data_IF_861038685579
#
_entry.id   IF_861038685579
#
_cell.length_a   1.000
_cell.length_b   1.000
_cell.length_c   1.000
_cell.angle_alpha   90.00
_cell.angle_beta   90.00
_cell.angle_gamma   90.00
#
_symmetry.space_group_name_H-M   'P 1'
#
loop_
_entity.id
_entity.type
_entity.pdbx_description
1 polymer ?
#
# COMPACT_ATOMS: atom_id res chain seq x y z
N UNK A 1 -6.44 -13.00 21.41
CA UNK A 1 -8.01 -13.13 20.90
C UNK A 1 -7.94 -12.49 19.13
N UNK A 2 -8.51 -12.95 18.52
CA UNK A 2 -9.14 -12.78 16.79
C UNK A 2 -10.16 -11.92 16.77
N UNK A 3 -10.61 -10.43 16.50
CA UNK A 3 -11.49 -9.90 16.20
C UNK A 3 -11.87 -9.88 14.42
N UNK A 4 -12.90 -10.45 14.19
CA UNK A 4 -12.93 -10.17 12.54
C UNK A 4 -14.04 -8.80 12.47
N UNK A 5 -13.90 -8.14 11.99
CA UNK A 5 -15.13 -6.93 11.79
C UNK A 5 -14.86 -6.09 10.46
N UNK A 6 -15.76 -5.52 10.20
CA UNK A 6 -15.89 -4.37 9.15
C UNK A 6 -15.72 -3.30 10.00
N UNK A 7 -14.89 -2.27 9.38
CA UNK A 7 -14.82 -0.23 9.10
C UNK A 7 -14.77 0.01 8.24
N UNK A 8 -15.25 1.45 8.23
CA UNK A 8 -15.71 2.09 7.28
C UNK A 8 -14.16 2.80 6.44
N UNK A 9 -14.03 2.69 5.13
CA UNK A 9 -12.53 2.84 4.40
C UNK A 9 -12.31 3.94 4.75
N UNK A 10 -13.55 5.13 4.81
CA UNK A 10 -13.05 6.29 5.45
C UNK A 10 -12.37 7.03 6.94
N UNK A 11 -12.65 5.86 7.54
CA UNK A 11 -12.19 6.06 8.80
C UNK A 11 -10.72 5.28 9.36
N UNK A 12 -10.67 4.34 8.48
CA UNK A 12 -9.32 3.82 8.31
C UNK A 12 -8.22 4.39 7.84
N UNK A 13 -8.72 5.44 6.63
CA UNK A 13 -7.78 6.30 5.57
C UNK A 13 -7.94 7.67 6.97
N UNK A 14 -8.69 7.87 7.68
CA UNK A 14 -8.69 9.21 8.69
C UNK A 14 -7.07 8.30 9.97
N UNK A 15 -7.54 7.37 10.11
CA UNK A 15 -6.53 6.82 11.28
C UNK A 15 -5.29 6.90 10.46
N UNK A 16 -4.48 6.59 9.08
CA UNK A 16 -3.98 7.01 7.97
C UNK A 16 -3.05 8.01 8.18
N UNK A 17 -4.20 8.98 7.93
CA UNK A 17 -3.62 10.50 8.06
C UNK A 17 -3.00 11.34 9.19
N UNK A 18 -4.02 10.81 10.54
CA UNK A 18 -3.56 10.75 11.92
C UNK A 18 -2.09 10.38 12.49
N UNK A 19 -1.61 9.02 11.45
CA UNK A 19 -0.50 8.47 11.99
C UNK A 19 -0.58 7.54 13.17
N UNK A 20 -2.15 7.23 13.24
CA UNK A 20 -3.02 6.33 14.61
C UNK A 20 -2.54 4.59 13.98
N UNK A 21 -2.48 4.66 12.70
CA UNK A 21 -2.34 3.50 11.58
C UNK A 21 -1.14 3.40 10.51
N UNK A 22 -0.55 2.70 11.28
CA UNK A 22 1.09 2.78 10.68
C UNK A 22 1.38 1.04 10.16
N UNK A 23 2.81 1.42 9.16
CA UNK A 23 3.00 0.00 8.86
C UNK A 23 4.31 -0.66 10.10
N UNK A 24 4.60 -1.57 10.21
CA UNK A 24 6.29 -2.37 10.94
C UNK A 24 7.44 -1.96 9.59
N UNK A 25 8.47 -1.40 10.18
CA UNK A 25 9.70 -0.93 9.23
C UNK A 25 10.04 -2.22 8.50
N UNK A 26 9.85 -3.24 8.93
CA UNK A 26 10.27 -4.64 8.28
C UNK A 26 9.24 -4.73 6.86
N UNK A 27 7.81 -3.72 6.49
CA UNK A 27 7.77 -4.09 5.64
C UNK A 27 8.73 -3.79 4.40
N UNK A 28 8.37 -4.30 2.94
CA UNK A 28 9.01 -3.63 2.07
C UNK A 28 8.68 -2.39 1.65
N UNK A 29 9.46 -1.33 0.25
CA UNK A 29 8.44 -0.19 0.15
C UNK A 29 7.21 -0.36 -1.05
N UNK A 30 6.64 0.61 -1.02
CA UNK A 30 5.55 1.04 -2.06
C UNK A 30 5.96 0.58 -3.57
N UNK A 31 5.49 -0.37 -3.91
CA UNK A 31 5.79 -0.83 -5.28
C UNK A 31 4.71 -0.89 -6.41
N UNK A 32 3.73 -0.84 -5.98
CA UNK A 32 2.27 -0.54 -6.72
C UNK A 32 2.45 0.67 -7.73
N UNK A 33 1.82 0.64 -9.22
CA UNK A 33 2.00 1.61 -10.07
C UNK A 33 0.32 1.48 -10.63
N UNK A 34 0.42 2.64 -11.68
CA UNK A 34 -1.17 3.27 -11.49
C UNK A 34 -2.02 1.59 -12.17
N UNK A 35 -1.41 1.30 -12.91
CA UNK A 35 -2.95 0.19 -13.08
C UNK A 35 -3.40 -0.39 -11.76
N UNK A 36 -2.70 -0.97 -11.10
CA UNK A 36 -2.56 -1.52 -9.59
C UNK A 36 -4.13 -1.07 -8.86
N UNK A 37 -3.76 0.76 -9.07
CA UNK A 37 -4.03 1.58 -8.58
C UNK A 37 -5.41 1.84 -9.03
N UNK A 38 -5.54 1.83 -10.69
CA UNK A 38 -6.67 1.83 -11.01
C UNK A 38 -7.63 0.49 -10.97
N UNK A 39 -7.14 -0.28 -10.51
CA UNK A 39 -8.08 -1.38 -10.75
C UNK A 39 -8.47 -1.57 -9.36
N UNK A 40 -7.74 -1.35 -8.20
CA UNK A 40 -8.14 -1.46 -6.99
C UNK A 40 -9.29 -0.56 -6.87
N UNK A 41 -9.21 1.16 -7.28
CA UNK A 41 -10.62 1.99 -7.10
C UNK A 41 -11.63 1.03 -7.64
N UNK A 42 -11.18 0.84 -9.11
CA UNK A 42 -12.66 0.37 -9.75
C UNK A 42 -13.45 -0.80 -8.80
N UNK A 43 -12.66 -1.99 -8.00
CA UNK A 43 -12.81 -2.42 -7.50
C UNK A 43 -13.98 -1.66 -6.34
N UNK A 44 -13.13 -1.25 -5.74
CA UNK A 44 -13.72 -0.36 -4.58
C UNK A 44 -15.56 0.59 -4.95
N UNK A 45 -15.11 1.20 -6.26
CA UNK A 45 -16.23 2.20 -6.60
C UNK A 45 -17.24 0.78 -6.86
N UNK A 46 -17.13 -0.36 -7.17
CA UNK A 46 -17.94 -1.21 -7.59
C UNK A 46 -18.67 -2.36 -6.52
N UNK A 47 -17.85 -1.57 -5.12
CA UNK A 47 -18.42 -2.37 -4.21
C UNK A 47 -17.82 -3.89 -4.32
N UNK A 48 -17.22 -4.25 -4.97
CA UNK A 48 -16.42 -5.74 -4.77
C UNK A 48 -15.57 -5.48 -3.67
N UNK A 49 -15.07 -6.97 -2.86
CA UNK A 49 -14.17 -6.93 -2.13
C UNK A 49 -13.06 -6.87 -2.69
N UNK A 50 -12.14 -6.01 -1.36
CA UNK A 50 -10.62 -5.97 -2.57
C UNK A 50 -9.78 -6.64 -1.29
N UNK A 51 -10.54 -8.01 -0.32
CA UNK A 51 -9.80 -8.41 0.48
C UNK A 51 -9.84 -7.92 2.01
N UNK A 52 -9.02 -8.88 3.11
CA UNK A 52 -8.90 -8.06 4.36
C UNK A 52 -8.04 -7.74 4.61
N UNK A 53 -7.98 -6.84 5.49
CA UNK A 53 -6.66 -6.07 6.07
C UNK A 53 -6.56 -6.95 7.71
N UNK A 54 -5.13 -6.68 8.11
CA UNK A 54 -4.59 -7.84 8.92
C UNK A 54 -3.82 -6.32 10.07
N UNK A 55 -4.43 -5.80 11.11
CA UNK A 55 -3.88 -5.31 11.84
C UNK A 55 -3.93 -6.26 13.27
N UNK A 56 -2.71 -5.23 13.72
CA UNK A 56 -2.07 -5.36 15.23
C UNK A 56 -2.32 -4.11 16.21
N UNK A 57 -3.16 -4.13 17.40
CA UNK A 57 -3.02 -3.35 18.32
C UNK A 57 -1.66 -3.38 19.10
N UNK A 58 -0.92 -1.90 19.59
CA UNK A 58 0.48 -1.51 19.71
C UNK A 58 0.24 -1.39 21.68
N UNK A 59 1.37 -1.82 22.12
CA UNK A 59 1.44 -1.84 23.37
C UNK A 59 0.89 -3.22 24.19
N UNK A 60 1.31 -4.11 23.11
CA UNK A 60 1.66 -5.16 23.64
C UNK A 60 3.15 -5.81 24.19
N UNK A 61 3.14 -7.34 24.21
CA UNK A 61 4.44 -8.19 24.17
C UNK A 61 5.57 -7.81 23.08
N UNK A 62 4.53 -7.57 21.92
CA UNK A 62 5.49 -7.41 20.80
C UNK A 62 5.60 -6.12 20.16
N UNK A 63 6.43 -5.52 20.04
CA UNK A 63 6.84 -4.18 19.58
C UNK A 63 7.64 -4.65 17.89
N UNK A 64 7.08 -3.47 17.00
CA UNK A 64 7.29 -3.31 16.19
C UNK A 64 7.93 -1.95 16.24
N UNK A 65 9.19 -1.45 15.20
CA UNK A 65 9.47 -0.25 14.29
C UNK A 65 8.36 0.38 13.89
N UNK A 66 7.75 1.36 14.19
CA UNK A 66 6.49 1.84 13.40
C UNK A 66 6.93 2.63 12.45
N UNK A 67 6.34 3.15 10.88
CA UNK A 67 6.89 3.72 10.18
C UNK A 67 5.31 4.06 9.31
N UNK A 68 5.30 5.27 9.02
CA UNK A 68 4.15 5.68 8.63
C UNK A 68 3.84 5.28 6.89
N UNK A 69 2.50 5.12 6.49
CA UNK A 69 2.46 5.14 5.20
C UNK A 69 3.22 6.10 4.08
N UNK A 70 3.28 5.92 3.05
CA UNK A 70 3.74 6.46 2.07
C UNK A 70 2.60 7.19 1.71
N UNK A 71 3.16 8.79 1.86
CA UNK A 71 2.27 10.16 1.50
C UNK A 71 1.56 10.85 3.02
N UNK A 72 2.12 10.40 4.17
CA UNK A 72 1.33 10.88 5.18
C UNK A 72 2.53 12.07 5.48
N UNK A 73 2.28 13.53 5.96
CA UNK A 73 2.89 14.27 6.32
C UNK A 73 3.20 14.47 7.67
N UNK A 74 2.34 13.52 8.74
CA UNK A 74 2.42 13.82 9.94
C UNK A 74 3.38 12.53 10.69
N UNK A 75 4.45 13.47 11.49
CA UNK A 75 5.54 12.63 12.59
C UNK A 75 5.65 12.63 13.60
N UNK A 76 5.97 11.53 14.47
CA UNK A 76 6.21 11.21 15.49
C UNK A 76 4.94 11.08 16.30
N UNK A 77 3.84 10.72 15.64
CA UNK A 77 2.73 10.37 16.32
C UNK A 77 2.78 9.12 16.58
N UNK A 78 2.75 8.71 18.28
CA UNK A 78 2.72 6.73 18.34
C UNK A 78 1.78 5.78 17.73
N UNK A 79 1.62 5.04 16.94
CA UNK A 79 0.35 4.35 16.57
C UNK A 79 -0.10 3.30 17.45
N UNK A 80 -1.52 3.60 17.28
CA UNK A 80 -2.92 2.44 18.15
C UNK A 80 -2.61 1.41 17.67
N UNK A 81 -2.65 1.18 16.30
CA UNK A 81 -2.54 0.17 15.59
C UNK A 81 -1.31 -0.26 14.23
N UNK A 82 -0.90 -1.33 14.10
CA UNK A 82 0.17 -1.49 13.04
C UNK A 82 -0.65 -2.37 11.87
N UNK A 83 -0.33 -2.09 10.42
CA UNK A 83 -0.74 -2.86 10.06
C UNK A 83 0.24 -4.05 9.12
N UNK A 84 -0.57 -5.17 9.21
CA UNK A 84 0.44 -6.07 9.38
C UNK A 84 0.50 -6.94 7.38
N UNK A 85 -0.81 -6.68 7.10
CA UNK A 85 -1.31 -6.90 5.72
C UNK A 85 -2.15 -5.99 4.95
N UNK A 86 -1.89 -5.60 3.78
CA UNK A 86 -2.64 -4.59 3.33
C UNK A 86 -1.97 -3.14 2.66
N UNK A 87 -0.87 -3.13 2.94
CA UNK A 87 -0.41 -2.41 2.60
C UNK A 87 0.33 -1.56 1.65
N UNK A 88 -0.24 -2.05 0.18
CA UNK A 88 -0.20 -1.70 -0.53
C UNK A 88 -1.37 -1.20 -1.21
N UNK A 89 -2.74 -1.86 -0.83
CA UNK A 89 -4.06 -1.13 -0.98
C UNK A 89 -4.17 -0.03 -0.45
N UNK A 90 -4.13 -0.08 0.88
CA UNK A 90 -3.78 1.21 1.82
C UNK A 90 -3.12 2.57 1.31
N UNK A 91 -1.84 2.14 1.38
CA UNK A 91 -1.39 3.47 0.75
C UNK A 91 -1.59 3.85 -0.70
N UNK A 92 -2.39 2.63 -1.45
CA UNK A 92 -2.74 3.70 -2.60
C UNK A 92 -4.27 4.10 -2.96
N UNK A 93 -5.26 3.70 -1.90
CA UNK A 93 -6.58 4.49 -1.62
C UNK A 93 -6.41 5.63 -0.74
N UNK A 94 -5.17 5.71 0.00
CA UNK A 94 -5.01 7.23 0.95
C UNK A 94 -4.47 8.16 -0.30
N UNK A 95 -3.38 7.55 -0.92
CA UNK A 95 -2.89 8.95 -1.47
C UNK A 95 -3.93 9.14 -2.83
N UNK A 96 -4.97 7.93 -3.39
CA UNK A 96 -5.71 8.37 -4.60
C UNK A 96 -7.18 8.87 -3.97
N UNK A 97 -7.43 8.99 -2.94
CA UNK A 97 -9.04 9.32 -2.54
C UNK A 97 -8.77 10.21 -1.22
N UNK A 98 -7.56 9.93 -0.50
CA UNK A 98 -7.96 10.59 0.75
C UNK A 98 -6.57 11.99 0.89
N UNK A 99 -5.37 11.92 0.20
CA UNK A 99 -4.41 12.83 0.55
C UNK A 99 -4.57 13.94 -0.55
N UNK A 100 -4.50 15.21 -0.56
CA UNK A 100 -4.70 16.68 -0.79
C UNK A 100 -3.11 16.53 -1.98
N UNK A 101 -2.01 15.80 -2.12
CA UNK A 101 -0.59 15.85 -2.50
C UNK A 101 -0.85 15.02 -3.36
N UNK A 102 -0.02 14.43 -4.77
CA UNK A 102 -0.15 13.59 -5.40
C UNK A 102 0.17 12.56 -5.36
N UNK A 103 -0.27 11.37 -5.40
CA UNK A 103 0.36 9.65 -5.25
C UNK A 103 1.68 9.83 -5.97
N UNK A 104 2.74 9.30 -5.19
CA UNK A 104 3.83 8.57 -5.89
C UNK A 104 3.78 6.98 -5.79
N UNK A 105 3.64 6.79 -7.21
CA UNK A 105 3.91 5.81 -8.25
C UNK A 105 5.04 5.21 -8.82
N UNK A 106 4.88 4.60 -9.72
CA UNK A 106 5.76 3.79 -10.52
C UNK A 106 5.12 3.64 -12.19
N UNK A 107 5.57 4.43 -12.60
CA UNK A 107 5.12 3.93 -14.11
C UNK A 107 5.80 2.55 -14.65
N UNK A 108 5.10 2.38 -16.25
CA UNK A 108 5.98 1.02 -17.00
C UNK A 108 7.61 0.88 -17.07
N UNK A 109 7.65 2.13 -17.12
CA UNK A 109 9.49 2.27 -17.46
C UNK A 109 10.03 2.32 -15.41
N UNK A 110 8.98 2.14 -14.40
CA UNK A 110 10.10 1.75 -13.12
C UNK A 110 10.17 3.36 -12.66
N UNK A 111 9.69 4.30 -13.58
CA UNK A 111 10.65 5.56 -12.93
C UNK A 111 9.22 6.26 -11.62
N UNK A 112 9.74 6.96 -10.80
CA UNK A 112 8.63 7.84 -9.80
C UNK A 112 8.29 8.77 -10.98
N UNK A 113 6.80 8.62 -10.71
CA UNK A 113 5.85 9.48 -11.05
C UNK A 113 4.98 10.04 -10.40
N UNK A 114 4.85 11.36 -9.84
CA UNK A 114 3.34 12.04 -9.15
C UNK A 114 2.03 12.07 -9.84
N UNK A 115 0.72 11.50 -9.38
CA UNK A 115 -0.26 11.15 -9.78
C UNK A 115 -1.48 11.51 -8.81
N UNK A 116 -2.42 12.64 -9.83
CA UNK A 116 -3.91 12.45 -9.08
C UNK A 116 -4.91 11.60 -9.92
N UNK A 117 -6.04 11.15 -9.42
CA UNK A 117 -6.70 10.34 -9.90
C UNK A 117 -8.10 10.67 -10.55
N UNK A 118 -8.61 11.04 -11.49
CA UNK A 118 -10.21 11.25 -11.58
C UNK A 118 -10.95 10.45 -12.25
N UNK A 119 -12.09 10.15 -11.93
CA UNK A 119 -13.36 9.71 -12.62
C UNK A 119 -13.68 10.22 -13.39
N UNK A 120 -13.94 9.80 -15.01
CA UNK A 120 -15.03 10.47 -16.11
C UNK A 120 -16.36 9.77 -15.29
N UNK A 121 -16.89 10.77 -15.33
CA UNK A 121 -18.36 10.64 -14.56
C UNK A 121 -19.32 9.83 -16.19
N UNK A 122 -19.30 10.77 -17.19
CA UNK A 122 -19.73 9.51 -18.54
C UNK A 122 -19.33 8.13 -18.36
N UNK A 123 -18.28 8.08 -18.75
CA UNK A 123 -17.25 6.75 -18.85
C UNK A 123 -18.31 5.93 -17.64
N UNK A 124 -17.93 6.56 -16.48
CA UNK A 124 -18.77 5.38 -15.56
C UNK A 124 -20.06 5.18 -15.14
N UNK A 125 -20.65 6.16 -15.87
CA UNK A 125 -22.37 5.88 -15.80
C UNK A 125 -22.62 5.02 -17.13
N UNK A 126 -21.90 4.42 -17.88
CA UNK A 126 -22.03 3.97 -18.87
C UNK A 126 -21.97 2.47 -18.79
N UNK A 127 -23.24 1.77 -19.21
CA UNK A 127 -23.29 0.17 -19.16
C UNK A 127 -22.38 -0.42 -19.61
N UNK A 128 -21.46 0.07 -20.97
CA UNK A 128 -20.84 -1.03 -22.05
C UNK A 128 -19.36 -0.92 -21.73
N UNK A 129 -18.67 0.02 -20.54
CA UNK A 129 -17.42 0.06 -20.50
C UNK A 129 -17.00 -0.29 -18.92
N UNK A 130 -15.47 -1.18 -18.62
CA UNK A 130 -14.95 -0.89 -17.61
C UNK A 130 -15.06 0.37 -16.57
N UNK A 131 -15.66 -0.07 -15.55
CA UNK A 131 -14.95 1.06 -14.80
C UNK A 131 -13.04 1.77 -14.30
N UNK A 132 -12.92 1.19 -15.07
CA UNK A 132 -11.14 1.06 -14.80
C UNK A 132 -10.86 1.74 -16.06
N UNK A 133 -11.74 1.92 -17.32
CA UNK A 133 -10.92 2.99 -18.31
C UNK A 133 -11.59 4.31 -18.44
N UNK A 134 -12.77 4.50 -17.12
CA UNK A 134 -13.20 5.40 -16.10
C UNK A 134 -12.37 6.26 -15.70
N UNK A 135 -11.39 5.38 -14.90
CA UNK A 135 -10.33 5.93 -13.79
C UNK A 135 -9.22 6.71 -14.68
N UNK A 136 -8.63 8.22 -14.26
CA UNK A 136 -7.85 9.08 -15.17
C UNK A 136 -7.11 8.82 -14.39
N UNK A 137 -5.92 8.70 -14.32
CA UNK A 137 -4.16 8.58 -13.64
C UNK A 137 -3.78 10.19 -14.60
N UNK A 138 -3.85 11.32 -13.95
CA UNK A 138 -3.27 12.61 -14.56
C UNK A 138 -1.96 13.05 -13.74
N UNK A 139 -1.28 14.07 -14.65
CA UNK A 139 0.15 14.49 -13.49
C UNK A 139 -0.21 15.35 -12.17
N UNK A 140 0.82 15.72 -11.95
CA UNK A 140 0.73 16.29 -10.72
C UNK A 140 0.58 18.22 -11.19
N UNK A 141 0.74 18.44 -12.15
CA UNK A 141 -0.04 19.63 -12.73
C UNK A 141 -1.20 19.25 -13.90
N UNK A 142 -1.77 18.28 -13.51
CA UNK A 142 -3.17 18.08 -13.81
C UNK A 142 -3.10 18.40 -15.54
N UNK A 143 -2.11 17.81 -16.00
CA UNK A 143 -1.88 18.26 -18.10
C UNK A 143 -1.29 16.65 -18.39
N UNK A 144 -2.06 16.11 -18.96
CA UNK A 144 -2.03 14.53 -19.72
C UNK A 144 -0.97 15.53 -21.41
N UNK A 145 0.01 14.73 -21.33
CA UNK A 145 1.10 15.66 -22.59
C UNK A 145 0.98 14.07 -23.41
N UNK A 146 1.40 14.13 -24.91
CA UNK A 146 1.86 13.43 -25.64
C UNK A 146 3.03 13.80 -26.34
N UNK A 147 3.57 13.73 -27.53
CA UNK A 147 4.39 13.87 -27.88
C UNK A 147 6.12 14.70 -27.47
N UNK A 148 6.21 14.12 -26.42
CA UNK A 148 7.48 14.75 -25.58
C UNK A 148 6.73 15.96 -25.16
N UNK A 149 5.79 16.43 -24.91
CA UNK A 149 5.41 17.35 -23.93
C UNK A 149 4.63 18.11 -24.93
N UNK A 150 4.98 18.10 -26.02
CA UNK A 150 3.92 18.88 -27.26
C UNK A 150 2.67 19.04 -27.66
N UNK A 151 2.18 18.17 -27.36
CA UNK A 151 0.79 18.20 -27.22
C UNK A 151 -0.31 17.84 -26.52
N UNK A 152 -1.14 18.55 -25.87
CA UNK A 152 -2.03 18.68 -24.64
C UNK A 152 -3.39 17.57 -24.98
N UNK A 153 -3.26 15.97 -24.51
CA UNK A 153 -4.42 15.84 -24.50
C UNK A 153 -5.52 15.75 -23.62
N UNK A 154 -4.94 16.17 -22.64
CA UNK A 154 -5.80 16.34 -21.56
C UNK A 154 -5.43 17.36 -20.38
N UNK A 155 -6.70 18.59 -20.03
CA UNK A 155 -6.21 19.35 -19.34
C UNK A 155 -7.48 19.71 -18.28
N UNK A 156 -6.85 19.36 -16.93
CA UNK A 156 -8.01 19.66 -15.76
C UNK A 156 -7.57 19.99 -14.65
N UNK A 157 -6.19 21.20 -15.10
CA UNK A 157 -5.87 21.85 -14.37
C UNK A 157 -6.23 23.01 -13.58
N UNK A 158 -7.72 23.22 -13.41
CA UNK A 158 -8.95 23.89 -13.20
C UNK A 158 -10.16 23.84 -13.12
N UNK A 159 -10.66 24.20 -12.26
CA UNK A 159 -11.78 23.77 -11.62
C UNK A 159 -12.78 23.90 -12.89
N UNK A 160 -12.98 24.92 -14.10
CA UNK A 160 -14.10 24.58 -14.92
C UNK A 160 -13.45 24.07 -15.90
N UNK A 161 -12.28 23.63 -15.87
CA UNK A 161 -11.74 22.32 -17.00
C UNK A 161 -12.22 20.83 -16.28
N UNK A 162 -11.85 20.80 -15.55
CA UNK A 162 -12.56 19.92 -14.37
C UNK A 162 -14.08 19.59 -14.83
N UNK A 163 -14.69 20.21 -14.94
CA UNK A 163 -16.40 20.41 -15.31
C UNK A 163 -16.32 20.55 -16.73
N UNK A 164 -16.30 21.41 -17.47
CA UNK A 164 -16.49 21.06 -19.05
C UNK A 164 -15.87 19.83 -19.81
N UNK A 165 -15.29 19.07 -19.05
CA UNK A 165 -14.57 17.38 -19.55
C UNK A 165 -15.90 16.15 -18.41
N UNK A 166 -16.06 16.74 -17.56
CA UNK A 166 -17.26 15.68 -16.42
C UNK A 166 -16.16 14.98 -16.00
N UNK A 167 -15.01 15.44 -15.19
CA UNK A 167 -13.72 14.99 -14.87
C UNK A 167 -13.67 14.99 -13.11
N UNK A 168 -14.16 14.19 -12.26
CA UNK A 168 -14.37 13.97 -10.83
C UNK A 168 -12.97 13.67 -10.38
N UNK A 169 -12.44 14.79 -9.14
CA UNK A 169 -11.19 14.50 -8.42
C UNK A 169 -11.44 13.35 -7.42
N UNK A 170 -10.81 12.33 -7.60
CA UNK A 170 -10.96 10.94 -6.81
C UNK A 170 -10.88 11.46 -5.16
N UNK A 171 -9.59 12.14 -5.03
CA UNK A 171 -9.00 12.80 -3.98
C UNK A 171 -10.12 13.93 -3.04
N UNK A 172 -11.68 14.06 -3.72
CA UNK A 172 -12.48 14.92 -3.12
C UNK A 172 -13.44 14.12 -2.73
N UNK A 173 -13.67 12.51 -3.03
CA UNK A 173 -14.72 11.57 -2.60
C UNK A 173 -15.14 11.68 -1.61
N UNK A 174 -14.30 11.81 -0.64
CA UNK A 174 -15.14 11.63 0.73
C UNK A 174 -15.93 13.06 1.19
N UNK A 175 -15.28 14.24 0.68
CA UNK A 175 -15.77 16.07 1.39
C UNK A 175 -16.30 16.13 -0.20
N UNK A 176 -17.20 15.54 -1.19
CA UNK A 176 -17.27 16.39 -2.57
C UNK A 176 -18.44 17.19 -2.89
N UNK A 177 -18.91 17.52 -1.65
CA UNK A 177 -20.24 18.62 -1.53
C UNK A 177 -20.03 19.68 -2.14
N UNK A 178 -19.00 20.57 -2.51
CA UNK A 178 -18.43 21.63 -2.69
C UNK A 178 -18.66 21.62 -3.97
N UNK A 179 -17.58 20.20 -4.96
CA UNK A 179 -17.28 20.08 -5.80
C UNK A 179 -18.92 19.73 -6.76
N UNK A 180 -19.56 18.96 -6.24
CA UNK A 180 -21.01 18.54 -7.06
C UNK A 180 -21.49 20.30 -6.74
N UNK A 181 -22.17 21.10 -6.19
CA UNK A 181 -22.61 22.48 -6.21
C UNK A 181 -22.23 23.43 -7.21
N UNK A 182 -20.79 23.20 -7.28
CA UNK A 182 -19.86 24.15 -8.27
C UNK A 182 -20.13 23.44 -9.83
N UNK A 183 -20.18 21.96 -9.40
CA UNK A 183 -20.12 21.46 -11.22
C UNK A 183 -21.52 21.60 -11.95
N UNK A 184 -23.10 21.52 -10.83
CA UNK A 184 -23.90 21.45 -11.28
C UNK A 184 -24.25 23.30 -11.45
N UNK A 185 -24.08 24.33 -10.60
CA UNK A 185 -24.16 25.49 -11.20
C UNK A 185 -23.29 26.19 -12.35
N UNK A 186 -22.01 25.50 -12.41
CA UNK A 186 -21.77 25.69 -14.01
C UNK A 186 -22.55 25.39 -15.77
N UNK A 187 -22.63 23.71 -15.03
CA UNK A 187 -23.88 23.16 -15.94
C UNK A 187 -25.20 23.84 -16.22
N UNK A 188 -25.75 24.12 -14.87
CA UNK A 188 -27.04 25.03 -15.27
C UNK A 188 -26.75 26.35 -15.77
N UNK A 189 -25.49 27.16 -15.70
CA UNK A 189 -25.32 28.48 -16.37
C UNK A 189 -25.14 28.29 -17.80
N UNK A 190 -24.54 27.00 -18.38
CA UNK A 190 -24.85 26.75 -19.79
C UNK A 190 -25.90 26.33 -20.23
N UNK A 191 -27.01 26.06 -19.65
CA UNK A 191 -28.27 24.84 -19.59
C UNK A 191 -28.19 23.85 -20.31
N UNK A 192 -26.95 23.01 -20.01
CA UNK A 192 -26.97 21.62 -20.17
C UNK A 192 -27.77 21.12 -18.92
N UNK A 193 -28.66 20.16 -19.32
CA UNK A 193 -29.07 19.42 -18.34
C UNK A 193 -27.97 18.10 -17.68
N UNK A 194 -28.12 18.00 -16.77
CA UNK A 194 -27.23 16.72 -15.71
C UNK A 194 -27.71 16.17 -14.83
N UNK A 195 -28.78 16.15 -14.44
CA UNK A 195 -29.81 15.53 -13.57
C UNK A 195 -29.50 14.23 -12.97
N UNK A 196 -29.23 13.46 -13.86
CA UNK A 196 -29.59 11.96 -14.21
C UNK A 196 -28.16 11.65 -14.22
N UNK A 197 -27.21 11.97 -14.93
CA UNK A 197 -25.74 12.20 -14.82
C UNK A 197 -25.15 12.02 -13.33
N UNK A 198 -25.78 12.95 -13.31
CA UNK A 198 -25.14 13.25 -11.50
C UNK A 198 -26.02 12.79 -10.79
N UNK A 199 -27.35 12.22 -10.73
CA UNK A 199 -28.03 11.28 -9.80
C UNK A 199 -27.47 10.05 -9.96
N UNK A 200 -27.37 9.42 -10.96
CA UNK A 200 -26.71 7.89 -11.31
C UNK A 200 -24.87 7.89 -11.09
N UNK A 201 -24.42 8.95 -11.29
CA UNK A 201 -22.78 8.86 -10.54
C UNK A 201 -22.68 8.97 -9.32
N UNK A 202 -23.66 9.67 -8.89
CA UNK A 202 -23.22 9.76 -6.86
C UNK A 202 -23.91 8.19 -6.44
N UNK A 203 -24.92 8.05 -7.29
CA UNK A 203 -25.58 6.45 -6.31
C UNK A 203 -24.68 5.02 -6.75
N UNK A 204 -24.27 5.57 -7.63
CA UNK A 204 -23.33 4.23 -8.07
C UNK A 204 -22.44 4.59 -7.87
N UNK A 205 -21.31 5.48 -7.74
CA UNK A 205 -19.81 5.38 -7.85
C UNK A 205 -19.70 5.90 -6.60
N UNK A 206 -20.82 7.09 -6.01
CA UNK A 206 -19.66 7.71 -4.75
C UNK A 206 -20.21 7.57 -3.49
N UNK A 207 -21.83 6.99 -3.51
CA UNK A 207 -21.90 6.30 -2.83
C UNK A 207 -21.35 5.12 -1.88
N UNK A 208 -20.82 4.36 -3.18
CA UNK A 208 -20.57 2.86 -3.17
C UNK A 208 -18.90 3.00 -2.70
N UNK A 209 -17.79 4.07 -2.39
CA UNK A 209 -17.11 4.35 -2.40
C UNK A 209 -16.65 5.01 -1.03
N UNK A 210 -17.70 6.01 -0.45
CA UNK A 210 -17.81 6.67 0.77
C UNK A 210 -18.40 5.72 2.03
N UNK A 211 -19.30 4.89 1.26
CA UNK A 211 -19.70 3.89 2.57
C UNK A 211 -19.34 2.47 2.11
N UNK A 212 -17.71 2.24 1.51
CA UNK A 212 -17.45 1.05 1.60
C UNK A 212 -16.44 0.47 2.55
N UNK A 213 -17.23 -0.45 3.51
CA UNK A 213 -16.76 -1.04 4.32
C UNK A 213 -15.66 -2.70 4.43
N UNK A 214 -14.58 -2.00 5.10
CA UNK A 214 -13.05 -2.82 4.85
C UNK A 214 -13.29 -3.97 5.71
N UNK A 215 -13.20 -5.39 5.59
CA UNK A 215 -13.20 -6.22 6.37
C UNK A 215 -11.38 -5.92 6.95
N UNK A 216 -11.58 -6.40 8.42
CA UNK A 216 -10.73 -6.37 9.54
C UNK A 216 -10.22 -7.46 10.16
N UNK A 217 -9.16 -7.71 10.43
CA UNK A 217 -8.87 -8.78 11.13
C UNK A 217 -7.79 -8.18 12.14
N UNK A 218 -8.65 -8.17 13.26
CA UNK A 218 -7.51 -7.41 14.28
C UNK A 218 -6.73 -8.42 15.78
N UNK A 219 -5.12 -8.51 15.65
CA UNK A 219 -4.40 -8.84 16.67
C UNK A 219 -4.66 -7.86 18.19
N UNK A 220 -5.72 -8.34 18.89
CA UNK A 220 -5.13 -7.88 20.05
C UNK A 220 -3.70 -7.82 20.61
N UNK A 221 -3.59 -6.42 21.45
CA UNK A 221 -2.15 -6.55 22.17
C UNK A 221 -1.44 -7.85 22.99
N UNK A 222 -2.55 -8.71 23.33
CA UNK A 222 -2.41 -9.86 24.62
C UNK A 222 -2.30 -11.04 23.42
N UNK A 223 -2.43 -11.07 22.35
CA UNK A 223 -1.86 -11.97 22.07
C UNK A 223 -0.06 -12.60 21.25
N UNK A 224 0.25 -13.46 21.98
CA UNK A 224 1.61 -14.05 21.96
C UNK A 224 2.41 -14.00 20.77
N UNK A 225 3.36 -13.92 20.74
CA UNK A 225 4.34 -13.42 19.96
C UNK A 225 4.03 -14.76 18.92
N UNK A 226 4.24 -15.95 19.58
CA UNK A 226 3.93 -16.65 18.21
C UNK A 226 3.11 -17.39 17.47
N UNK A 227 1.92 -16.61 17.83
CA UNK A 227 0.71 -16.82 17.16
C UNK A 227 0.47 -15.49 15.93
N UNK A 228 1.17 -14.33 16.55
CA UNK A 228 1.31 -13.35 15.40
C UNK A 228 2.10 -13.51 14.34
N UNK A 229 3.57 -14.42 14.71
CA UNK A 229 4.26 -15.26 13.49
C UNK A 229 3.84 -15.82 13.14
N UNK A 230 3.31 -16.91 13.37
CA UNK A 230 2.24 -17.71 12.66
C UNK A 230 0.94 -17.14 11.66
N UNK A 231 0.35 -16.29 11.98
CA UNK A 231 -0.90 -15.54 11.20
C UNK A 231 0.16 -14.77 10.12
N UNK A 232 0.99 -14.09 10.46
CA UNK A 232 2.09 -13.65 9.25
C UNK A 232 2.59 -15.10 8.02
N UNK A 233 3.06 -15.82 8.70
CA UNK A 233 3.07 -16.83 7.79
C UNK A 233 2.15 -17.38 7.12
N UNK A 234 1.16 -17.59 7.81
CA UNK A 234 -0.31 -18.14 6.74
C UNK A 234 -0.59 -17.18 5.81
N UNK A 235 -0.87 -15.99 6.64
CA UNK A 235 -1.71 -14.69 5.11
C UNK A 235 -0.45 -14.44 4.11
N UNK A 236 0.42 -14.42 3.80
CA UNK A 236 1.72 -14.28 3.37
C UNK A 236 1.31 -15.40 2.53
N UNK A 237 1.22 -16.57 2.47
CA UNK A 237 0.52 -17.83 1.19
C UNK A 237 -0.04 -17.04 0.25
N UNK A 238 -0.65 -16.30 0.52
CA UNK A 238 -1.76 -16.36 -0.90
C UNK A 238 -2.28 -14.96 -2.00
N UNK A 239 -1.21 -14.52 -1.12
CA UNK A 239 -0.45 -13.16 -2.27
C UNK A 239 0.59 -12.55 -2.95
N UNK A 240 1.12 -11.44 -3.16
CA UNK A 240 2.61 -11.14 -3.46
C UNK A 240 3.31 -11.59 -1.93
N UNK A 241 3.77 -12.98 -2.39
CA UNK A 241 4.62 -13.26 -0.89
C UNK A 241 5.62 -12.34 -0.73
N UNK A 242 5.62 -12.41 0.87
CA UNK A 242 6.92 -11.89 1.80
C UNK A 242 8.04 -12.46 0.90
N UNK A 243 9.07 -11.84 0.84
CA UNK A 243 10.67 -12.28 0.84
C UNK A 243 11.40 -13.10 2.40
N UNK A 244 11.93 -14.06 2.10
CA UNK A 244 12.77 -14.49 3.26
C UNK A 244 13.14 -13.45 3.83
N UNK A 245 13.95 -12.44 3.59
CA UNK A 245 14.26 -10.66 4.41
C UNK A 245 12.96 -10.64 5.58
N UNK A 246 11.70 -10.67 4.69
CA UNK A 246 10.73 -9.60 5.63
C UNK A 246 9.96 -10.71 6.85
N UNK A 247 9.97 -12.26 6.33
CA UNK A 247 9.51 -13.24 7.32
C UNK A 247 10.95 -13.45 8.57
N UNK A 248 12.10 -13.32 8.19
CA UNK A 248 13.46 -14.09 8.91
C UNK A 248 13.11 -11.52 9.79
N UNK A 249 12.92 -10.92 9.49
CA UNK A 249 12.81 -9.55 9.89
C UNK A 249 11.30 -9.48 10.68
N UNK A 250 10.07 -10.19 10.17
CA UNK A 250 9.49 -10.06 11.87
C UNK A 250 9.60 -10.90 12.68
N UNK A 251 10.16 -12.16 12.56
CA UNK A 251 10.40 -13.13 13.33
C UNK A 251 11.93 -12.33 14.45
N UNK A 252 12.47 -11.58 14.19
CA UNK A 252 13.65 -10.77 14.90
C UNK A 252 13.62 -9.21 15.34
N UNK A 253 12.20 -8.80 14.36
CA UNK A 253 12.06 -7.25 14.61
C UNK A 253 11.36 -7.22 16.21
N UNK A 254 10.72 -8.00 16.84
CA UNK A 254 10.08 -8.32 17.32
C UNK A 254 11.22 -8.32 19.12
N UNK A 255 12.53 -8.87 18.66
CA UNK A 255 13.39 -8.66 20.07
C UNK A 255 14.23 -7.14 19.58
N UNK A 256 13.89 -6.06 19.24
CA UNK A 256 14.30 -4.47 19.66
C UNK A 256 15.87 -5.23 18.64
N UNK A 257 16.03 -5.62 17.14
CA UNK A 257 16.97 -5.90 16.60
C UNK A 257 16.57 -5.83 14.78
N UNK A 258 17.20 -4.65 14.71
CA UNK A 258 16.62 -3.66 13.83
C UNK A 258 17.64 -4.43 12.21
N UNK A 259 16.84 -5.24 12.04
CA UNK A 259 17.80 -6.37 10.72
C UNK A 259 18.05 -5.50 9.52
N UNK A 260 17.03 -4.34 9.35
CA UNK A 260 17.22 -3.52 8.03
C UNK A 260 17.83 -2.63 8.05
N UNK A 261 18.39 -2.08 9.27
CA UNK A 261 19.66 -1.38 9.12
C UNK A 261 20.99 -1.73 9.06
N UNK A 262 21.20 -3.10 9.84
CA UNK A 262 22.37 -3.76 10.03
C UNK A 262 22.54 -4.58 8.48
N UNK A 263 21.22 -4.86 7.77
CA UNK A 263 21.71 -5.47 6.56
C UNK A 263 22.26 -4.43 5.36
N UNK A 264 21.74 -3.02 5.46
CA UNK A 264 21.93 -1.67 4.71
C UNK A 264 23.01 -1.27 4.99
N UNK A 265 23.84 -1.74 5.87
CA UNK A 265 24.98 -1.73 6.50
C UNK A 265 25.19 -0.30 6.90
N UNK A 266 24.59 0.26 7.63
CA UNK A 266 24.47 1.73 8.16
C UNK A 266 25.14 1.89 9.50
N UNK A 267 25.62 0.98 10.45
CA UNK A 267 26.45 0.85 11.16
C UNK A 267 28.11 -0.20 11.45
N UNK A 268 28.82 0.49 11.83
CA UNK A 268 29.82 -0.34 12.12
C UNK A 268 29.47 -1.58 13.16
N UNK A 269 29.27 -2.94 12.34
CA UNK A 269 29.17 -4.37 12.26
C UNK A 269 30.00 -4.29 13.62
N UNK A 270 29.20 -4.53 15.32
CA UNK A 270 29.40 -4.66 16.70
C UNK A 270 28.64 -5.22 17.77
N UNK A 271 27.36 -6.31 17.33
CA UNK A 271 26.54 -6.72 17.95
C UNK A 271 26.23 -8.15 17.43
N UNK A 272 27.13 -9.18 18.03
CA UNK A 272 26.63 -10.74 17.68
C UNK A 272 25.41 -10.83 17.62
N UNK A 273 25.20 -11.30 16.21
CA UNK A 273 23.35 -12.04 15.87
C UNK A 273 23.47 -12.83 17.22
N UNK A 274 21.75 -12.60 17.24
CA UNK A 274 20.89 -13.24 18.09
C UNK A 274 21.17 -14.47 17.69
N UNK A 275 21.09 -15.76 18.53
CA UNK A 275 21.17 -17.30 18.53
C UNK A 275 20.14 -17.59 18.01
N UNK A 276 19.94 -18.41 16.50
CA UNK A 276 18.45 -18.55 15.93
C UNK A 276 17.49 -19.33 17.19
N UNK A 277 16.62 -19.13 17.06
CA UNK A 277 15.63 -20.04 18.02
C UNK A 277 15.59 -21.26 18.03
N UNK A 278 16.37 -22.49 18.78
CA UNK A 278 16.30 -23.45 18.73
C UNK A 278 14.78 -24.28 18.98
N UNK A 279 14.51 -24.64 18.31
CA UNK A 279 13.36 -25.83 18.56
C UNK A 279 13.97 -26.72 19.42
N UNK A 280 13.35 -27.11 21.01
CA UNK A 280 13.73 -27.76 21.55
C UNK A 280 13.40 -29.45 21.30
N UNK A 281 13.17 -30.05 19.88
CA UNK A 281 12.40 -31.10 19.59
C UNK A 281 13.18 -31.80 18.99
N UNK A 282 14.74 -31.77 18.42
CA UNK A 282 15.11 -32.41 17.61
C UNK A 282 16.74 -32.84 18.20
N UNK A 283 15.80 -34.16 19.23
CA UNK A 283 17.52 -35.30 19.18
C UNK A 283 17.73 -36.22 17.73
N UNK A 284 18.84 -36.63 17.25
CA UNK A 284 18.43 -36.98 16.11
C UNK A 284 18.25 -38.77 15.90
N UNK A 285 17.12 -38.81 16.17
CA UNK A 285 16.16 -40.42 15.54
C UNK A 285 16.75 -40.74 14.34
N UNK A 286 17.86 -41.70 13.90
CA UNK A 286 17.60 -42.14 12.19
C UNK A 286 16.42 -43.12 12.08
N UNK A 287 15.98 -42.10 10.68
CA UNK A 287 15.27 -42.96 10.06
C UNK A 287 14.91 -42.04 8.96
N UNK A 288 15.20 -42.63 7.50
CA UNK A 288 15.21 -42.22 6.45
C UNK A 288 13.63 -41.86 5.94
N UNK A 289 13.45 -40.57 5.41
CA UNK A 289 12.24 -39.98 4.40
C UNK A 289 12.73 -39.12 4.03
N UNK A 290 12.60 -38.61 2.68
CA UNK A 290 13.06 -36.98 1.71
C UNK A 290 11.90 -36.26 1.83
N UNK A 291 11.51 -35.44 2.80
CA UNK A 291 10.79 -34.25 2.90
C UNK A 291 11.37 -32.68 3.43
N UNK A 292 10.68 -32.19 2.12
CA UNK A 292 11.09 -30.88 1.63
C UNK A 292 11.51 -30.04 2.73
N UNK A 293 10.87 -30.29 4.48
CA UNK A 293 11.79 -29.28 5.03
C UNK A 293 12.98 -29.23 5.52
N UNK A 294 14.12 -29.99 4.78
CA UNK A 294 15.35 -30.04 5.29
C UNK A 294 15.65 -29.08 4.36
N UNK A 295 15.62 -28.72 3.15
CA UNK A 295 16.05 -27.93 2.40
C UNK A 295 15.97 -26.17 2.85
N UNK A 296 14.85 -26.52 3.15
CA UNK A 296 14.72 -24.62 3.67
C UNK A 296 15.42 -24.26 5.12
N UNK A 297 15.52 -25.23 6.14
CA UNK A 297 16.27 -24.92 7.00
C UNK A 297 18.02 -24.66 6.47
N UNK A 298 18.61 -25.69 5.79
CA UNK A 298 20.06 -25.69 5.59
C UNK A 298 19.71 -24.54 4.51
N UNK A 299 19.02 -24.04 3.50
CA UNK A 299 19.43 -22.77 2.84
C UNK A 299 18.93 -21.76 3.25
N UNK A 300 18.44 -21.28 4.53
CA UNK A 300 18.41 -20.14 5.39
C UNK A 300 19.66 -20.10 6.00
N UNK A 301 20.49 -21.19 6.90
CA UNK A 301 21.50 -21.34 7.02
C UNK A 301 22.77 -20.72 5.88
N UNK A 302 22.81 -21.29 4.93
CA UNK A 302 24.12 -20.61 3.61
C UNK A 302 23.37 -19.53 3.43
N UNK A 303 22.18 -18.99 3.37
CA UNK A 303 21.78 -17.44 3.46
C UNK A 303 22.60 -16.18 4.27
N UNK A 304 22.30 -16.75 5.58
CA UNK A 304 22.76 -15.73 6.41
C UNK A 304 24.18 -15.88 6.59
N UNK A 305 24.88 -16.79 6.14
CA UNK A 305 26.47 -17.00 5.93
C UNK A 305 27.35 -16.33 4.98
N UNK A 306 26.55 -16.13 3.86
CA UNK A 306 26.93 -16.10 2.24
C UNK A 306 27.14 -14.45 2.69
N UNK A 307 28.52 -13.75 2.66
CA UNK A 307 28.69 -12.49 2.73
C UNK A 307 28.99 -11.95 1.22
N UNK A 308 27.96 -10.95 1.07
CA UNK A 308 28.82 -10.18 -0.75
C UNK A 308 30.04 -10.18 -0.51
N UNK A 309 30.83 -11.04 -1.67
CA UNK A 309 32.25 -10.39 -2.05
C UNK A 309 32.27 -9.27 -1.95
N UNK A 310 32.88 -8.60 -1.77
CA UNK A 310 33.75 -6.90 -1.95
C UNK A 310 34.29 -6.98 -2.95
N UNK A 311 34.11 -6.40 -3.89
CA UNK A 311 34.96 -6.24 -4.92
C UNK A 311 35.75 -5.47 -4.91
N UNK A 312 37.28 -6.49 -5.15
CA UNK A 312 38.79 -6.12 -4.93
C UNK A 312 39.01 -4.90 -5.71
N UNK A 313 39.70 -4.09 -5.63
CA UNK A 313 40.10 -3.21 -6.71
C UNK A 313 41.29 -3.18 -7.42
N UNK A 314 40.61 -2.77 -8.64
CA UNK A 314 41.92 -3.35 -9.77
C UNK A 314 42.87 -2.85 -9.28
N UNK A 315 44.46 -3.10 -8.72
CA UNK A 315 45.40 -2.82 -9.13
C UNK A 315 46.00 -2.90 -10.34
N UNK A 316 46.62 -1.66 -10.40
CA UNK A 316 46.94 -0.95 -11.91
C UNK A 316 48.38 -1.99 -11.96
N UNK A 317 48.70 -2.65 -13.21
CA UNK A 317 49.86 -3.16 -12.99
C UNK A 317 51.27 -1.60 -13.78
N UNK A 318 52.05 -1.56 -13.07
CA UNK A 318 52.83 -1.03 -13.58
C UNK A 318 54.19 -1.04 -13.98
N UNK A 319 54.51 -1.19 -16.09
CA UNK A 319 55.37 -1.41 -16.17
C UNK A 319 56.38 -1.39 -15.54
N UNK A 320 57.82 -2.42 -16.17
CA UNK A 320 59.12 -1.98 -16.24
C UNK A 320 59.95 -2.49 -17.24
#
# INVERSE_FOLDING_TARGET
MFDTTKEDLKDILRKVNEGKLQLPDFQRDYVWGDEDVRSLIASIAKGFPVGALLTLETGGEVEFKPRVLEGVEVRDVRPTELLLDGQQRMTSLFQAAFAKAPVRTRNVHKKLVERLYYIDIKKAAASKGSLEDAIIGVPADRIVRTNFGKTIDLDVSTRDREFELDLFPLNQVFDSRDWFYDWRDFWRAKGRDITELDRDFVRTIVDSIERYKMPIIRLDRNNKREAICVVFEKVNVGGKKLDAFELVTAIYAAEKFDLREDWNGHKKASKSWPPFPHDRRTEPARCAHPDSQYRLSAGLHALAYARPATPKGSRRCKGR
#
